data_IF_185915901836
#
_entry.id   IF_185915901836
#
_cell.length_a   1.000
_cell.length_b   1.000
_cell.length_c   1.000
_cell.angle_alpha   90.00
_cell.angle_beta   90.00
_cell.angle_gamma   90.00
#
_symmetry.space_group_name_H-M   'P 1'
#
loop_
_entity.id
_entity.type
_entity.pdbx_description
1 polymer ?
#
# COMPACT_ATOMS: atom_id res chain seq x y z
N UNK A 1 -14.03 3.40 -3.70
CA UNK A 1 -15.10 2.81 -2.48
C UNK A 1 -14.01 4.22 -1.73
N UNK A 2 -12.38 4.13 -1.83
CA UNK A 2 -11.33 4.81 -1.08
C UNK A 2 -11.19 6.47 -1.05
N UNK A 3 -12.23 6.64 -2.39
CA UNK A 3 -12.40 8.43 -2.17
C UNK A 3 -13.30 8.83 -1.33
N UNK A 4 -14.49 7.90 -0.89
CA UNK A 4 -15.48 8.22 0.20
C UNK A 4 -14.88 7.86 1.50
N UNK A 5 -13.94 7.41 1.90
CA UNK A 5 -13.70 6.84 3.22
C UNK A 5 -13.30 8.21 4.50
N UNK A 6 -12.51 9.07 3.34
CA UNK A 6 -11.64 10.00 4.23
C UNK A 6 -12.47 10.75 5.26
N UNK A 7 -13.67 11.25 4.49
CA UNK A 7 -15.00 12.09 5.32
C UNK A 7 -15.31 11.36 6.58
N UNK A 8 -15.51 10.00 5.87
CA UNK A 8 -16.43 8.84 7.10
C UNK A 8 -15.23 8.64 8.23
N UNK A 9 -14.28 8.04 8.04
CA UNK A 9 -13.65 7.28 8.60
C UNK A 9 -12.47 8.50 9.68
N UNK A 10 -11.88 9.61 8.94
CA UNK A 10 -11.38 10.89 9.21
C UNK A 10 -9.74 10.25 9.04
N UNK A 11 -9.23 11.21 8.77
CA UNK A 11 -7.84 10.79 8.04
C UNK A 11 -6.99 9.83 8.98
N UNK A 12 -6.71 9.87 10.10
CA UNK A 12 -5.85 9.22 10.96
C UNK A 12 -6.18 7.87 10.75
N UNK A 13 -7.15 7.49 11.22
CA UNK A 13 -8.16 6.39 11.30
C UNK A 13 -7.86 5.28 9.63
N UNK A 14 -8.39 6.22 8.86
CA UNK A 14 -7.98 5.67 7.32
C UNK A 14 -6.27 5.30 7.44
N UNK A 15 -5.80 6.31 7.96
CA UNK A 15 -3.93 5.93 6.98
C UNK A 15 -3.51 4.64 8.12
N UNK A 16 -4.05 4.62 8.99
CA UNK A 16 -3.44 3.36 9.98
C UNK A 16 -3.96 2.14 9.95
N UNK A 17 -5.47 2.10 9.61
CA UNK A 17 -5.60 0.93 9.13
C UNK A 17 -5.63 0.19 7.51
N UNK A 18 -5.52 1.49 6.63
CA UNK A 18 -4.71 1.02 5.72
C UNK A 18 -3.35 0.37 5.85
N UNK A 19 -2.14 1.36 6.99
CA UNK A 19 -0.88 0.69 6.86
C UNK A 19 -1.18 -0.71 7.61
N UNK A 20 -2.04 -0.82 8.21
CA UNK A 20 -2.07 -2.40 8.80
C UNK A 20 -2.24 -3.46 7.88
N UNK A 21 -3.61 -2.93 6.92
CA UNK A 21 -3.99 -4.31 6.18
C UNK A 21 -3.35 -4.30 4.70
N UNK A 22 -2.12 -3.98 4.85
CA UNK A 22 -0.82 -4.43 4.38
C UNK A 22 -0.11 -5.52 4.41
N UNK A 23 -0.53 -5.67 5.96
CA UNK A 23 -0.06 -6.75 6.84
C UNK A 23 -0.49 -7.94 6.23
N UNK A 24 -1.68 -8.15 5.74
CA UNK A 24 -2.28 -9.19 5.15
C UNK A 24 -2.04 -9.49 4.21
N UNK A 25 -1.54 -9.49 2.81
CA UNK A 25 -0.90 -9.77 1.68
C UNK A 25 0.46 -10.18 2.04
N UNK A 26 1.31 -9.03 3.21
CA UNK A 26 2.58 -10.02 3.46
C UNK A 26 2.78 -11.26 4.20
N UNK A 27 1.63 -11.45 5.26
CA UNK A 27 1.84 -12.61 6.02
C UNK A 27 0.99 -13.24 5.15
N UNK A 28 -0.06 -13.61 3.91
CA UNK A 28 -0.56 -14.19 3.29
C UNK A 28 0.77 -14.70 2.23
N UNK A 29 1.19 -13.60 1.15
CA UNK A 29 2.44 -14.14 0.91
C UNK A 29 3.83 -15.21 1.75
N UNK A 30 4.11 -14.45 2.85
CA UNK A 30 4.79 -15.35 3.69
C UNK A 30 4.29 -16.82 4.02
N UNK A 31 2.89 -16.96 4.17
CA UNK A 31 2.60 -18.34 4.49
C UNK A 31 2.54 -19.33 2.88
N UNK A 32 2.00 -18.61 2.11
CA UNK A 32 2.06 -19.24 0.56
C UNK A 32 3.46 -19.60 -0.03
N UNK A 33 4.51 -19.27 0.56
CA UNK A 33 5.79 -19.64 0.35
C UNK A 33 6.57 -20.70 1.02
N UNK A 34 5.97 -20.82 1.96
CA UNK A 34 6.30 -21.93 2.82
C UNK A 34 5.70 -23.15 2.48
N UNK A 35 4.29 -23.41 1.65
CA UNK A 35 3.94 -24.51 1.41
C UNK A 35 3.65 -23.99 -0.06
N UNK A 36 4.22 -24.01 -1.29
CA UNK A 36 4.34 -24.14 -2.53
C UNK A 36 3.35 -25.16 -3.24
N UNK A 37 3.50 -26.28 -2.94
CA UNK A 37 2.83 -27.50 -3.68
C UNK A 37 1.39 -27.92 -3.23
N UNK A 38 0.60 -27.04 -1.53
CA UNK A 38 -0.16 -27.42 -0.72
C UNK A 38 -1.19 -26.04 -0.58
N UNK A 39 -0.76 -24.94 -2.04
CA UNK A 39 -1.27 -23.57 -1.86
C UNK A 39 -2.66 -23.88 -3.09
N UNK A 40 -3.44 -23.89 -2.86
CA UNK A 40 -4.68 -23.68 -3.71
C UNK A 40 -4.91 -22.06 -4.11
N UNK A 41 -5.27 -22.22 -5.83
CA UNK A 41 -5.49 -20.68 -6.64
C UNK A 41 -6.33 -20.09 -5.88
N UNK A 42 -7.42 -20.25 -5.16
CA UNK A 42 -8.04 -19.19 -4.65
C UNK A 42 -7.72 -18.29 -3.24
N UNK A 43 -6.36 -18.95 -2.57
CA UNK A 43 -5.87 -18.42 -1.48
C UNK A 43 -4.59 -17.72 -2.48
N UNK A 44 -3.78 -17.75 -3.47
CA UNK A 44 -3.16 -16.46 -4.05
C UNK A 44 -4.40 -15.78 -4.70
N UNK A 45 -5.73 -15.81 -4.93
CA UNK A 45 -6.78 -14.41 -5.63
C UNK A 45 -6.36 -13.94 -4.19
N UNK A 46 -7.16 -14.61 -3.00
CA UNK A 46 -7.20 -13.19 -2.19
C UNK A 46 -6.12 -12.88 -1.56
N UNK A 47 -5.07 -13.11 -1.56
CA UNK A 47 -3.77 -12.42 -1.28
C UNK A 47 -3.77 -11.52 -2.27
N UNK A 48 -4.12 -11.72 -3.43
CA UNK A 48 -3.76 -10.55 -4.73
C UNK A 48 -4.99 -10.04 -4.54
N UNK A 49 -5.87 -10.08 -4.48
CA UNK A 49 -7.39 -9.01 -3.75
C UNK A 49 -7.09 -7.99 -2.57
N UNK A 50 -6.49 -8.92 -1.58
CA UNK A 50 -6.15 -7.67 -0.51
C UNK A 50 -4.90 -7.06 -0.54
N UNK A 51 -3.90 -7.12 -1.84
CA UNK A 51 -2.99 -6.15 -2.13
C UNK A 51 -3.80 -5.46 -3.33
N UNK A 52 -4.40 -5.28 -3.81
CA UNK A 52 -5.04 -4.80 -4.70
C UNK A 52 -5.76 -3.22 -3.35
N UNK A 53 -6.73 -3.87 -2.66
CA UNK A 53 -6.84 -3.44 -1.50
C UNK A 53 -6.61 -2.37 -0.98
N UNK A 54 -4.90 -2.70 -0.81
CA UNK A 54 -3.95 -2.10 -0.08
C UNK A 54 -3.22 -0.96 -0.78
N UNK A 55 -3.02 -1.15 -2.14
CA UNK A 55 -2.55 -0.21 -3.09
C UNK A 55 -3.73 0.71 -3.31
N UNK A 56 -4.99 0.76 -3.70
CA UNK A 56 -5.67 1.55 -3.88
C UNK A 56 -6.24 2.75 -2.23
N UNK A 57 -5.50 2.54 -1.34
CA UNK A 57 -5.74 3.32 -0.54
C UNK A 57 -4.88 4.70 -0.29
N UNK A 58 -4.52 4.97 -1.71
CA UNK A 58 -3.06 5.68 -2.15
C UNK A 58 -4.39 7.13 -2.98
N UNK A 59 -5.38 6.66 -3.42
CA UNK A 59 -6.36 7.45 -3.90
C UNK A 59 -7.48 8.37 -2.47
N UNK A 60 -7.08 7.21 -1.66
CA UNK A 60 -7.78 8.19 -0.30
C UNK A 60 -6.78 8.97 0.58
N UNK A 61 -5.78 8.88 0.19
CA UNK A 61 -4.38 9.60 0.23
C UNK A 61 -4.31 11.25 0.01
N UNK A 62 -4.32 10.99 -1.13
CA UNK A 62 -3.96 12.44 -1.65
C UNK A 62 -5.24 13.45 -1.39
N UNK A 63 -6.85 13.25 -1.32
CA UNK A 63 -7.34 14.33 -0.79
C UNK A 63 -7.55 14.64 0.60
N UNK A 64 -6.90 13.95 1.73
CA UNK A 64 -6.51 14.14 2.50
C UNK A 64 -5.16 14.81 2.84
N UNK A 65 -4.44 14.92 1.91
CA UNK A 65 -3.56 15.96 2.26
C UNK A 65 -3.49 17.38 1.96
N UNK A 66 -4.56 17.10 0.68
CA UNK A 66 -4.84 18.40 0.65
C UNK A 66 -5.49 19.56 1.59
N UNK A 67 -6.34 18.86 2.34
CA UNK A 67 -6.85 19.42 3.57
C UNK A 67 -5.87 20.36 4.81
N UNK A 68 -4.91 19.36 4.78
CA UNK A 68 -3.62 20.17 6.06
C UNK A 68 -2.71 20.99 5.09
N UNK A 69 -3.06 21.20 4.17
CA UNK A 69 -2.37 22.49 3.00
C UNK A 69 -2.89 23.88 2.93
N UNK A 70 -2.75 24.97 2.96
CA UNK A 70 -3.41 25.95 2.37
C UNK A 70 -3.64 25.93 0.51
N UNK A 71 -4.39 26.11 0.11
CA UNK A 71 -4.74 26.21 -1.38
C UNK A 71 -3.50 26.45 -2.38
N UNK A 72 -2.50 27.59 -1.88
CA UNK A 72 -1.48 27.55 -2.60
C UNK A 72 -0.30 26.81 -2.49
N UNK A 73 -0.01 26.01 -1.33
CA UNK A 73 0.41 24.41 -1.04
C UNK A 73 0.10 23.57 -1.94
N UNK A 74 -0.95 23.28 -2.16
CA UNK A 74 -1.18 21.69 -1.91
C UNK A 74 -0.93 21.11 -3.39
N UNK A 75 -0.45 21.97 -4.30
CA UNK A 75 0.14 21.44 -5.29
C UNK A 75 1.55 21.31 -5.23
N UNK A 76 2.00 21.67 -4.63
CA UNK A 76 3.55 21.08 -3.78
C UNK A 76 3.36 19.99 -2.89
N UNK A 77 2.60 20.00 -2.31
CA UNK A 77 2.63 18.72 -1.30
C UNK A 77 1.67 17.85 -1.61
N UNK A 78 1.13 17.91 -2.61
CA UNK A 78 0.72 16.70 -3.51
C UNK A 78 2.07 15.91 -4.13
N UNK A 79 2.29 17.10 -4.83
CA UNK A 79 3.76 16.50 -5.67
C UNK A 79 4.45 15.68 -4.74
N UNK A 80 5.13 16.35 -3.69
CA UNK A 80 5.96 15.79 -2.97
C UNK A 80 5.44 14.52 -2.33
N UNK A 81 4.41 14.31 -2.01
CA UNK A 81 4.06 13.14 -1.67
C UNK A 81 3.84 11.97 -2.74
N UNK A 82 3.21 12.14 -3.71
CA UNK A 82 3.02 11.58 -4.70
C UNK A 82 4.53 11.39 -5.50
N UNK A 83 5.53 12.06 -5.36
CA UNK A 83 6.96 11.74 -6.09
C UNK A 83 7.85 10.96 -4.78
N UNK A 84 7.35 11.16 -3.20
CA UNK A 84 7.87 10.00 -2.54
C UNK A 84 7.50 9.08 -2.69
N UNK A 85 5.95 8.81 -2.77
CA UNK A 85 5.67 7.39 -2.68
C UNK A 85 5.69 6.06 -3.64
N UNK A 86 6.14 7.45 -5.10
CA UNK A 86 6.12 6.27 -6.25
C UNK A 86 7.96 6.04 -6.14
N UNK A 87 8.47 6.66 -5.31
CA UNK A 87 10.25 6.44 -5.02
C UNK A 87 9.93 5.50 -3.99
N UNK A 88 9.26 4.78 -3.13
CA UNK A 88 8.99 3.70 -2.47
C UNK A 88 8.81 2.95 -3.67
N UNK A 89 8.44 3.30 -4.39
CA UNK A 89 8.18 1.64 -5.07
C UNK A 89 9.21 1.26 -5.61
N UNK A 90 9.71 2.34 -6.49
CA UNK A 90 11.45 2.12 -7.10
C UNK A 90 12.27 1.92 -6.54
N UNK A 91 12.59 1.80 -5.08
CA UNK A 91 13.10 1.56 -3.97
C UNK A 91 13.10 -0.06 -3.60
N UNK A 92 12.09 -0.52 -3.79
CA UNK A 92 11.54 -1.93 -3.34
C UNK A 92 11.87 -2.64 -4.21
N UNK A 93 11.80 -1.92 -5.49
CA UNK A 93 11.65 -3.10 -6.97
C UNK A 93 13.25 -3.46 -7.04
N UNK A 94 14.14 -2.05 -6.85
CA UNK A 94 15.59 -2.25 -6.75
C UNK A 94 16.10 -3.29 -5.24
N UNK A 95 15.44 -3.06 -4.43
CA UNK A 95 16.16 -3.78 -3.15
C UNK A 95 15.57 -5.40 -2.62
N UNK A 96 14.60 -5.89 -3.82
CA UNK A 96 14.00 -7.13 -2.98
C UNK A 96 14.91 -8.20 -3.80
N UNK A 97 14.97 -7.98 -5.09
CA UNK A 97 16.18 -9.08 -5.63
C UNK A 97 17.14 -9.03 -4.53
N UNK A 98 17.98 -8.13 -4.12
CA UNK A 98 18.92 -8.25 -3.43
C UNK A 98 18.31 -9.12 -2.00
N UNK A 99 17.26 -8.53 -1.52
CA UNK A 99 16.82 -9.41 -0.26
C UNK A 99 16.62 -10.32 -0.03
N UNK A 100 15.85 -11.31 -1.42
CA UNK A 100 15.98 -12.73 -1.95
C UNK A 100 17.37 -13.49 -1.89
N UNK A 101 18.33 -12.98 -2.12
CA UNK A 101 19.56 -13.47 -2.13
C UNK A 101 20.87 -13.98 -1.11
N UNK A 102 19.86 -13.59 0.29
CA UNK A 102 20.68 -13.80 1.36
C UNK A 102 19.77 -14.22 2.34
N UNK A 103 20.46 -14.88 3.32
CA UNK A 103 19.42 -15.06 4.68
C UNK A 103 19.30 -13.89 5.54
N UNK A 104 17.94 -13.53 6.00
CA UNK A 104 17.90 -12.24 6.85
C UNK A 104 17.38 -12.82 7.80
N UNK A 105 18.75 -12.00 8.60
CA UNK A 105 18.39 -12.17 10.45
C UNK A 105 19.15 -13.57 10.57
N UNK A 106 19.34 -14.56 10.29
CA UNK A 106 20.20 -15.33 10.20
C UNK A 106 19.27 -17.01 10.90
N UNK A 107 17.71 -16.53 10.31
CA UNK A 107 16.75 -17.06 11.32
C UNK A 107 16.16 -18.18 10.40
N UNK A 108 16.47 -19.57 10.77
CA UNK A 108 16.08 -20.95 9.92
C UNK A 108 15.35 -21.15 9.94
N UNK A 109 13.85 -20.59 10.43
CA UNK A 109 12.66 -20.54 10.85
C UNK A 109 11.78 -20.95 9.57
N UNK A 110 12.62 -20.35 8.07
CA UNK A 110 12.00 -20.47 6.57
C UNK A 110 12.64 -21.31 5.88
N UNK A 111 12.56 -22.26 5.20
CA UNK A 111 13.05 -23.04 4.39
C UNK A 111 13.69 -21.65 3.01
N UNK A 112 14.89 -22.22 2.61
CA UNK A 112 15.16 -21.18 1.15
C UNK A 112 14.35 -21.74 -0.08
N UNK A 113 14.09 -21.41 -1.16
CA UNK A 113 13.11 -22.16 -2.06
C UNK A 113 14.32 -22.59 -2.95
N UNK A 114 14.45 -23.65 -3.41
CA UNK A 114 15.67 -24.29 -4.69
C UNK A 114 15.06 -23.71 -5.29
N UNK A 115 16.10 -23.38 -6.22
CA UNK A 115 15.97 -23.18 -8.18
C UNK A 115 16.46 -24.56 -8.79
N UNK A 116 16.14 -24.39 -9.88
CA UNK A 116 16.63 -25.58 -10.74
C UNK A 116 18.33 -25.50 -10.99
N UNK A 117 18.75 -24.37 -11.20
CA UNK A 117 20.47 -24.19 -11.14
C UNK A 117 20.53 -24.50 -10.30
N UNK A 118 20.38 -24.83 -8.48
CA UNK A 118 20.69 -25.57 -7.25
C UNK A 118 20.83 -24.04 -6.32
N UNK A 119 20.35 -22.65 -6.34
CA UNK A 119 20.62 -21.86 -5.69
C UNK A 119 19.30 -21.46 -5.14
N UNK A 120 19.38 -20.93 -3.70
CA UNK A 120 18.71 -21.08 -2.72
C UNK A 120 18.05 -19.51 -2.91
N UNK A 121 16.78 -19.18 -3.03
CA UNK A 121 16.12 -17.93 -3.08
C UNK A 121 15.59 -17.78 -2.42
N UNK A 122 14.97 -16.64 -1.13
CA UNK A 122 14.82 -16.27 0.23
C UNK A 122 13.17 -15.07 -0.22
N UNK A 123 12.00 -15.95 -0.93
CA UNK A 123 11.10 -15.15 -1.70
C UNK A 123 10.50 -14.59 -0.65
N UNK A 124 10.10 -14.93 0.84
CA UNK A 124 9.16 -14.27 1.87
C UNK A 124 10.23 -13.40 1.80
N UNK A 125 11.83 -12.76 2.20
CA UNK A 125 12.52 -11.62 2.71
C UNK A 125 11.83 -10.22 2.67
N UNK A 126 11.58 -9.93 1.50
CA UNK A 126 10.93 -8.64 0.87
C UNK A 126 9.72 -8.33 2.01
N UNK A 127 8.75 -9.14 2.15
CA UNK A 127 8.06 -9.10 3.22
C UNK A 127 8.08 -9.28 4.41
N UNK A 128 9.09 -10.28 4.79
CA UNK A 128 9.75 -9.75 6.57
C UNK A 128 10.00 -8.14 6.40
N UNK A 129 10.73 -8.20 5.60
CA UNK A 129 11.61 -6.63 5.76
C UNK A 129 10.86 -5.46 5.67
N UNK A 130 9.29 -5.47 4.84
CA UNK A 130 8.42 -4.57 4.75
C UNK A 130 7.74 -4.71 5.68
N UNK A 131 7.44 -5.47 6.53
CA UNK A 131 6.06 -6.09 7.37
C UNK A 131 6.58 -4.78 8.85
N UNK A 132 7.88 -4.80 9.64
CA UNK A 132 7.90 -3.93 10.68
C UNK A 132 7.66 -2.37 10.15
N UNK A 133 8.34 -1.93 9.00
CA UNK A 133 8.06 -0.63 8.46
C UNK A 133 6.62 0.27 8.32
N UNK A 134 5.34 -1.32 8.06
CA UNK A 134 4.21 -0.80 7.71
C UNK A 134 3.29 -0.92 9.25
N UNK A 135 3.98 -1.36 10.40
CA UNK A 135 4.01 -0.99 12.02
C UNK A 135 4.48 0.04 12.34
N UNK A 136 5.20 0.12 11.71
CA UNK A 136 6.15 1.79 12.54
C UNK A 136 4.93 2.72 11.59
N UNK A 137 5.02 2.89 10.45
CA UNK A 137 3.84 3.85 9.89
C UNK A 137 2.57 3.82 10.25
N UNK A 138 2.15 2.64 10.56
CA UNK A 138 0.46 3.03 11.74
C UNK A 138 1.02 3.60 13.12
N UNK A 139 1.68 3.23 13.27
CA UNK A 139 1.62 4.12 15.08
C UNK A 139 2.32 5.47 14.57
N UNK A 140 3.39 5.52 13.33
CA UNK A 140 3.51 7.34 13.57
C UNK A 140 2.04 8.12 12.74
N UNK A 141 0.86 7.19 12.40
CA UNK A 141 -0.29 7.62 12.10
C UNK A 141 -1.24 7.94 13.13
N UNK A 142 -0.95 7.09 13.72
CA UNK A 142 -1.88 6.81 15.27
C UNK A 142 -1.55 7.97 15.73
N UNK A 143 -0.30 8.26 16.09
CA UNK A 143 0.32 9.42 17.42
C UNK A 143 -0.07 10.69 16.79
N UNK A 144 0.76 10.89 15.41
CA UNK A 144 1.00 12.57 14.70
C UNK A 144 -0.49 12.94 13.50
N UNK A 145 -1.22 11.73 13.17
CA UNK A 145 -2.06 12.34 12.39
C UNK A 145 -3.36 12.95 12.98
N UNK A 146 -4.23 14.29 12.88
CA UNK A 146 -5.15 14.56 13.05
C UNK A 146 -6.46 14.53 12.49
N UNK A 147 -7.47 14.33 12.56
CA UNK A 147 -8.69 14.12 12.18
C UNK A 147 -9.11 15.73 11.67
N UNK A 148 -9.22 15.76 10.28
CA UNK A 148 -9.64 16.98 10.00
C UNK A 148 -11.55 16.49 9.32
N UNK A 149 -12.19 17.42 10.32
CA UNK A 149 -13.46 17.17 9.93
C UNK A 149 -13.83 17.71 8.43
N UNK A 150 -14.05 16.90 7.47
CA UNK A 150 -14.73 17.33 6.41
C UNK A 150 -15.93 16.94 6.40
N UNK A 151 -16.71 17.84 5.59
CA UNK A 151 -17.79 17.53 5.10
C UNK A 151 -18.43 17.27 4.25
N UNK A 152 -18.00 15.78 4.01
CA UNK A 152 -18.28 15.07 2.59
C UNK A 152 -20.11 15.22 2.04
N UNK A 153 -20.56 16.09 0.88
CA UNK A 153 -21.95 15.99 0.00
C UNK A 153 -21.21 14.88 -0.38
N UNK A 154 -21.71 13.66 -0.49
CA UNK A 154 -21.60 12.82 -0.99
C UNK A 154 -22.45 12.69 -2.78
N UNK A 155 -23.46 13.55 -2.59
CA UNK A 155 -24.16 13.73 -4.22
C UNK A 155 -23.64 14.91 -4.78
N UNK A 156 -22.37 15.67 -4.27
CA UNK A 156 -21.25 16.59 -4.91
C UNK A 156 -20.17 15.81 -5.51
N UNK A 157 -19.97 14.64 -4.58
CA UNK A 157 -18.82 13.54 -5.28
C UNK A 157 -19.34 12.76 -6.58
N UNK A 158 -20.40 12.32 -6.20
CA UNK A 158 -20.69 11.80 -7.37
C UNK A 158 -21.10 12.71 -8.67
N UNK A 159 -21.32 14.00 -8.72
CA UNK A 159 -21.50 15.09 -10.04
C UNK A 159 -19.94 14.75 -10.61
N UNK A 160 -19.10 14.42 -10.17
CA UNK A 160 -17.57 14.21 -10.90
C UNK A 160 -17.87 13.16 -11.92
N UNK A 161 -18.41 12.10 -11.95
CA UNK A 161 -18.59 11.50 -12.91
C UNK A 161 -19.28 11.68 -14.59
N UNK A 162 -20.58 13.73 -13.77
CA UNK A 162 -20.28 14.09 -15.20
C UNK A 162 -19.88 14.66 -15.98
N UNK A 163 -18.60 15.15 -15.19
CA UNK A 163 -17.70 15.90 -15.95
C UNK A 163 -16.78 14.96 -16.63
N UNK A 164 -17.16 15.82 -18.23
CA UNK A 164 -15.86 15.14 -19.43
C UNK A 164 -14.86 14.85 -19.23
N UNK A 165 -14.39 16.49 -18.48
CA UNK A 165 -12.34 16.19 -18.25
C UNK A 165 -11.96 15.29 -17.38
N UNK A 166 -13.58 14.96 -16.31
CA UNK A 166 -12.55 13.65 -15.79
C UNK A 166 -12.34 12.45 -16.28
N UNK A 167 -13.31 12.11 -17.13
CA UNK A 167 -13.19 10.81 -17.85
C UNK A 167 -11.56 10.97 -19.14
N UNK A 168 -11.56 12.19 -19.84
CA UNK A 168 -10.59 12.55 -20.54
C UNK A 168 -9.17 12.52 -19.52
N UNK A 169 -9.16 13.05 -18.69
CA UNK A 169 -8.03 12.97 -16.94
C UNK A 169 -7.84 11.61 -17.38
N UNK A 170 -8.65 10.45 -16.94
CA UNK A 170 -8.54 9.59 -16.38
C UNK A 170 -7.52 8.18 -17.58
N UNK A 171 -8.32 9.01 -19.08
CA UNK A 171 -8.01 8.18 -20.46
C UNK A 171 -5.88 8.17 -19.86
N UNK A 172 -5.77 9.66 -20.17
CA UNK A 172 -4.50 9.96 -20.16
C UNK A 172 -3.56 9.22 -18.39
N UNK A 173 -3.88 9.14 -17.87
CA UNK A 173 -3.44 8.61 -16.68
C UNK A 173 -3.28 7.13 -16.70
N UNK A 174 -4.34 6.41 -17.81
CA UNK A 174 -4.10 4.81 -18.21
C UNK A 174 -3.09 4.41 -18.71
#
# INVERSE_FOLDING_TARGET
AFMFLPPVLGTRKLVTFSALLFLLPMLGWFSVVQRPENTPFWELLAISFASGCGGGVFAGFMPSTGYFFPKRLQGTALGLQAGIGNFGISFIQLVAPWLMGFTLLGIGFVAPQRLPDGSNVFVHNPAIFMAPWAIVCALLAWTYLKDVPVKANFRQQLSIFGNVNTWVMTVVYL
#
